data_IF_425586905480
#
_entry.id   IF_425586905480
#
_cell.length_a   1.000
_cell.length_b   1.000
_cell.length_c   1.000
_cell.angle_alpha   90.00
_cell.angle_beta   90.00
_cell.angle_gamma   90.00
#
_symmetry.space_group_name_H-M   'P 1'
#
loop_
_entity.id
_entity.type
_entity.pdbx_description
1 polymer ?
#
# COMPACT_ATOMS: atom_id res chain seq x y z
N UNK A 1 -0.46 21.31 17.69
CA UNK A 1 -1.96 20.76 18.34
C UNK A 1 -2.16 19.79 18.31
N UNK A 2 -2.52 18.80 19.83
CA UNK A 2 -3.65 17.80 20.01
C UNK A 2 -4.86 17.67 19.96
N UNK A 3 -5.31 16.61 19.63
CA UNK A 3 -7.01 16.16 19.49
C UNK A 3 -7.40 16.77 20.90
N UNK A 4 -6.53 16.97 22.21
CA UNK A 4 -7.38 17.83 23.65
C UNK A 4 -7.38 19.37 23.08
N UNK A 5 -6.32 19.72 22.58
CA UNK A 5 -6.20 21.10 22.68
C UNK A 5 -7.22 21.53 21.52
N UNK A 6 -7.58 21.02 20.47
CA UNK A 6 -8.64 21.02 19.77
C UNK A 6 -9.93 21.18 19.97
N UNK A 7 -9.86 20.11 20.77
CA UNK A 7 -11.22 20.23 21.58
C UNK A 7 -12.06 21.49 22.82
N UNK A 8 -10.45 21.70 23.14
CA UNK A 8 -10.69 22.91 24.28
C UNK A 8 -10.35 23.84 23.86
N UNK A 9 -9.95 24.51 22.26
CA UNK A 9 -10.12 25.33 21.51
C UNK A 9 -11.83 25.87 20.71
N UNK A 10 -12.32 24.50 20.53
CA UNK A 10 -13.77 24.60 19.98
C UNK A 10 -14.51 25.37 21.74
N UNK A 11 -14.29 24.28 22.72
CA UNK A 11 -15.04 24.78 23.79
C UNK A 11 -15.15 25.78 24.21
N UNK A 12 -13.69 26.42 24.14
CA UNK A 12 -13.49 28.01 24.53
C UNK A 12 -14.57 28.86 23.77
N UNK A 13 -14.71 28.48 22.77
CA UNK A 13 -15.11 29.31 21.29
C UNK A 13 -16.18 29.65 21.39
N UNK A 14 -17.45 28.51 21.31
CA UNK A 14 -18.48 28.54 21.46
C UNK A 14 -19.33 28.74 22.84
N UNK A 15 -18.51 29.30 24.07
CA UNK A 15 -18.79 29.26 25.41
C UNK A 15 -20.01 28.51 25.63
N UNK A 16 -19.44 26.97 25.84
CA UNK A 16 -20.19 25.86 26.10
C UNK A 16 -20.33 25.95 28.00
N UNK A 17 -21.52 26.04 28.04
CA UNK A 17 -21.77 25.51 29.58
C UNK A 17 -23.01 24.51 29.66
N UNK A 18 -23.03 24.06 28.68
CA UNK A 18 -24.23 22.57 28.33
C UNK A 18 -23.37 21.32 28.89
N UNK A 19 -23.71 20.48 29.83
CA UNK A 19 -22.76 19.08 29.86
C UNK A 19 -22.91 18.37 28.48
N UNK A 20 -24.15 18.31 27.55
CA UNK A 20 -24.08 17.57 26.84
C UNK A 20 -23.31 17.84 25.55
N UNK A 21 -23.63 19.52 25.10
CA UNK A 21 -22.54 20.05 24.24
C UNK A 21 -21.26 19.98 24.26
N UNK A 22 -21.02 19.62 25.95
CA UNK A 22 -19.43 19.53 26.09
C UNK A 22 -18.94 17.72 25.54
N UNK A 23 -19.97 17.26 25.50
CA UNK A 23 -19.37 15.73 25.34
C UNK A 23 -19.74 15.53 24.10
N UNK A 24 -20.09 15.88 23.12
CA UNK A 24 -20.31 16.04 21.72
C UNK A 24 -18.79 16.86 20.85
N UNK A 25 -18.31 17.85 21.50
CA UNK A 25 -17.54 18.42 21.15
C UNK A 25 -15.95 17.68 20.42
N UNK A 26 -16.14 16.33 20.94
CA UNK A 26 -14.68 14.89 20.31
C UNK A 26 -15.54 14.98 18.67
N UNK A 27 -16.64 14.56 18.88
CA UNK A 27 -17.52 13.94 17.80
C UNK A 27 -17.19 15.61 16.86
N UNK A 28 -17.69 16.75 17.10
CA UNK A 28 -17.42 17.73 15.98
C UNK A 28 -16.25 18.04 15.71
N UNK A 29 -15.36 17.77 16.44
CA UNK A 29 -13.36 17.88 16.07
C UNK A 29 -13.69 16.97 15.38
N UNK A 30 -14.21 15.13 15.53
CA UNK A 30 -13.38 14.74 14.68
C UNK A 30 -14.22 14.19 13.09
N UNK A 31 -15.31 15.16 13.22
CA UNK A 31 -16.80 15.34 11.86
C UNK A 31 -15.37 16.47 11.11
N UNK A 32 -15.14 17.72 11.50
CA UNK A 32 -14.53 18.97 10.72
C UNK A 32 -13.33 18.24 10.18
N UNK A 33 -12.14 17.36 11.10
CA UNK A 33 -11.13 16.13 10.41
C UNK A 33 -11.30 15.91 8.93
N UNK A 34 -12.58 14.96 9.60
CA UNK A 34 -13.46 13.91 8.45
C UNK A 34 -14.05 14.83 7.09
N UNK A 35 -14.15 16.13 7.33
CA UNK A 35 -14.70 16.67 6.22
C UNK A 35 -13.41 17.39 5.41
N UNK A 36 -12.28 17.94 6.26
CA UNK A 36 -11.23 18.40 5.61
C UNK A 36 -10.84 17.25 4.75
N UNK A 37 -10.56 15.88 4.98
CA UNK A 37 -10.00 15.11 4.39
C UNK A 37 -11.01 14.30 3.51
N UNK A 38 -11.87 14.69 3.27
CA UNK A 38 -13.33 14.72 2.47
C UNK A 38 -12.89 15.79 0.91
N UNK A 39 -12.37 16.37 1.81
CA UNK A 39 -12.75 17.81 0.84
C UNK A 39 -11.10 17.63 -0.64
N UNK A 40 -10.29 16.66 -0.07
CA UNK A 40 -9.25 15.96 -1.04
C UNK A 40 -8.31 15.28 -0.42
N UNK A 41 -7.26 14.89 -1.46
CA UNK A 41 -6.05 14.43 -1.07
C UNK A 41 -5.19 15.63 -1.16
N UNK A 42 -4.39 15.66 0.16
CA UNK A 42 -3.76 16.19 0.80
C UNK A 42 -2.03 15.88 0.36
N UNK A 43 -1.14 16.93 0.14
CA UNK A 43 0.17 16.86 0.14
C UNK A 43 0.76 16.10 1.53
N UNK A 44 0.26 16.18 2.81
CA UNK A 44 0.89 15.62 4.13
C UNK A 44 0.37 14.63 4.08
N UNK A 45 -0.64 13.70 3.59
CA UNK A 45 -1.59 12.74 3.58
C UNK A 45 -0.40 11.96 2.38
N UNK A 46 0.16 12.07 1.63
CA UNK A 46 1.50 11.45 1.18
C UNK A 46 2.43 10.91 1.61
N UNK A 47 2.51 9.32 1.82
CA UNK A 47 3.66 8.88 2.33
C UNK A 47 4.56 8.17 1.19
N UNK A 48 5.67 7.77 1.44
CA UNK A 48 6.56 7.13 1.06
C UNK A 48 7.53 6.36 2.01
N UNK A 49 7.27 4.99 1.69
CA UNK A 49 8.16 4.42 2.58
C UNK A 49 8.73 2.86 1.45
N UNK A 50 9.66 1.85 2.72
CA UNK A 50 10.51 1.28 1.82
C UNK A 50 9.36 -0.37 2.40
N UNK A 51 9.74 -1.36 1.39
CA UNK A 51 9.00 -2.78 1.76
C UNK A 51 10.32 -3.84 0.98
N UNK A 52 10.39 -5.06 1.17
CA UNK A 52 11.19 -5.87 0.76
C UNK A 52 10.55 -6.74 0.31
N UNK A 53 10.68 -7.46 -1.10
CA UNK A 53 9.79 -8.89 -1.25
C UNK A 53 10.61 -9.69 -1.61
N UNK A 54 11.13 -10.84 -0.93
CA UNK A 54 11.52 -11.81 -1.27
C UNK A 54 12.06 -12.37 -2.15
N UNK A 55 12.84 -12.95 -2.55
CA UNK A 55 13.01 -13.35 -3.72
C UNK A 55 12.23 -15.24 -3.88
N UNK A 56 12.48 -16.27 -4.87
CA UNK A 56 11.87 -17.19 -4.80
C UNK A 56 12.84 -18.36 -4.20
N UNK A 57 12.01 -19.04 -3.01
CA UNK A 57 13.05 -20.23 -2.83
C UNK A 57 12.76 -21.40 -3.32
N UNK A 58 13.94 -22.10 -3.45
CA UNK A 58 13.86 -23.29 -3.89
C UNK A 58 13.87 -24.72 -3.33
N UNK A 59 13.57 -25.63 -3.17
CA UNK A 59 13.89 -26.79 -2.25
C UNK A 59 13.38 -28.18 -2.67
N UNK A 60 13.16 -29.02 -2.06
CA UNK A 60 12.94 -30.74 -2.58
C UNK A 60 11.02 -30.75 -1.87
N UNK A 61 10.06 -31.76 -2.05
CA UNK A 61 9.40 -31.97 -1.41
C UNK A 61 8.55 -33.34 -1.88
N UNK A 62 8.28 -34.00 -1.75
CA UNK A 62 7.38 -35.39 -1.75
C UNK A 62 5.49 -34.87 -1.80
N UNK A 63 4.97 -35.48 -3.25
CA UNK A 63 3.43 -35.23 -3.39
C UNK A 63 3.12 -36.45 -4.44
N UNK A 64 1.46 -36.54 -3.95
CA UNK A 64 0.85 -37.71 -5.02
C UNK A 64 0.02 -36.90 -5.72
N UNK A 65 0.04 -37.75 -7.24
CA UNK A 65 -0.78 -37.13 -8.07
C UNK A 65 -2.25 -37.31 -7.81
N UNK A 66 -3.41 -35.86 -8.05
CA UNK A 66 -4.75 -36.10 -7.27
C UNK A 66 -4.83 -36.04 -5.87
N UNK A 67 -3.40 -35.30 -5.24
CA UNK A 67 -3.32 -34.91 -3.79
C UNK A 67 -3.59 -33.35 -3.80
N UNK A 68 -4.25 -33.01 -2.51
CA UNK A 68 -3.89 -31.07 -1.92
C UNK A 68 -3.07 -31.30 -0.81
N UNK A 69 -2.24 -32.24 -0.71
CA UNK A 69 -1.05 -31.94 0.26
C UNK A 69 0.35 -32.21 -0.58
N UNK A 70 1.37 -31.51 -0.28
CA UNK A 70 2.71 -31.41 -0.72
C UNK A 70 3.54 -31.06 0.68
N UNK A 71 4.09 -32.35 0.84
CA UNK A 71 5.14 -32.61 2.05
C UNK A 71 6.35 -32.30 1.59
N UNK A 72 6.95 -30.91 2.63
CA UNK A 72 8.79 -30.59 2.17
C UNK A 72 9.22 -31.41 3.17
N UNK A 73 10.44 -31.60 2.25
CA UNK A 73 11.71 -32.63 3.13
C UNK A 73 11.99 -31.62 4.39
N UNK A 74 12.39 -32.43 5.75
CA UNK A 74 12.61 -31.91 6.85
C UNK A 74 14.49 -31.35 6.58
N UNK A 75 14.63 -30.03 6.95
CA UNK A 75 16.03 -29.88 7.01
C UNK A 75 16.26 -29.01 5.44
N UNK A 76 15.18 -29.17 4.74
CA UNK A 76 15.09 -27.87 3.90
C UNK A 76 15.98 -26.85 3.89
N UNK A 77 16.21 -25.40 3.07
CA UNK A 77 16.14 -24.13 3.31
C UNK A 77 14.59 -23.83 2.89
N UNK A 78 14.05 -24.37 2.12
CA UNK A 78 12.48 -23.97 1.86
C UNK A 78 11.93 -24.31 2.83
N UNK A 79 12.02 -25.16 3.98
CA UNK A 79 11.10 -25.53 5.01
C UNK A 79 11.83 -24.58 6.31
N UNK A 80 13.01 -24.12 6.51
CA UNK A 80 13.22 -22.80 7.46
C UNK A 80 12.93 -21.56 7.11
N UNK A 81 13.28 -21.13 5.70
CA UNK A 81 12.79 -19.84 5.09
C UNK A 81 10.99 -19.92 5.22
N UNK A 82 10.44 -21.11 5.29
CA UNK A 82 9.27 -20.96 5.24
C UNK A 82 8.69 -20.68 6.88
N UNK A 83 9.30 -21.54 7.68
CA UNK A 83 8.75 -21.45 9.39
C UNK A 83 8.62 -20.15 10.07
N UNK A 84 9.56 -18.95 9.01
CA UNK A 84 9.88 -18.06 9.88
C UNK A 84 9.03 -16.64 9.73
N UNK A 85 7.77 -16.33 8.62
CA UNK A 85 7.25 -15.59 7.80
C UNK A 85 6.65 -15.72 6.90
N UNK A 86 6.81 -16.60 6.12
CA UNK A 86 6.54 -16.89 4.59
C UNK A 86 5.71 -17.21 4.38
N UNK A 87 4.55 -17.05 3.66
CA UNK A 87 3.50 -18.08 3.08
C UNK A 87 3.39 -17.35 1.81
N UNK A 88 4.34 -17.96 0.72
CA UNK A 88 4.28 -17.79 -0.22
C UNK A 88 2.37 -18.26 -1.12
N UNK A 89 2.17 -17.47 -1.40
CA UNK A 89 0.53 -17.98 -2.50
C UNK A 89 0.84 -18.74 -3.63
N UNK A 90 2.35 -19.27 -3.73
CA UNK A 90 2.30 -20.24 -5.15
C UNK A 90 3.47 -21.12 -4.63
N UNK A 91 3.08 -22.43 -5.10
CA UNK A 91 4.03 -23.14 -5.39
C UNK A 91 4.36 -23.97 -7.10
N UNK A 92 5.53 -23.62 -7.34
CA UNK A 92 5.95 -24.27 -8.81
C UNK A 92 6.03 -26.34 -8.35
N UNK A 93 5.28 -27.27 -8.96
CA UNK A 93 5.87 -28.51 -8.85
C UNK A 93 6.01 -28.79 -10.01
N UNK A 94 7.11 -29.26 -10.68
CA UNK A 94 7.40 -29.54 -12.04
C UNK A 94 7.24 -28.90 -12.98
N UNK A 95 6.19 -28.96 -13.86
CA UNK A 95 5.86 -27.85 -14.92
C UNK A 95 4.38 -27.10 -14.43
N UNK A 96 3.61 -27.37 -13.59
CA UNK A 96 2.35 -26.63 -12.91
C UNK A 96 2.66 -25.86 -11.97
N UNK A 97 2.24 -25.18 -11.59
CA UNK A 97 2.24 -24.00 -10.55
C UNK A 97 0.55 -23.89 -9.95
N UNK A 98 0.90 -24.07 -8.18
CA UNK A 98 -0.57 -24.16 -7.52
C UNK A 98 -0.78 -22.92 -6.66
N UNK A 99 -1.76 -22.98 -6.25
CA UNK A 99 -1.91 -22.02 -5.20
C UNK A 99 -1.62 -22.51 -3.51
N UNK A 100 -1.28 -22.20 -2.56
CA UNK A 100 -0.94 -22.24 -1.52
C UNK A 100 -2.01 -22.05 -0.84
N UNK A 101 -3.12 -22.89 -0.25
CA UNK A 101 -4.44 -22.47 0.76
C UNK A 101 -4.21 -22.60 1.99
N UNK A 102 -3.20 -23.17 2.67
CA UNK A 102 -3.18 -23.51 3.88
C UNK A 102 -1.52 -23.86 4.24
N UNK A 103 -0.93 -23.59 5.26
CA UNK A 103 0.27 -24.45 5.38
C UNK A 103 0.23 -24.17 6.72
N UNK A 104 0.41 -25.55 7.45
CA UNK A 104 0.82 -26.12 8.86
C UNK A 104 2.37 -25.67 9.21
N UNK A 105 2.90 -25.03 9.54
CA UNK A 105 3.97 -24.96 10.10
C UNK A 105 4.61 -25.74 10.92
N UNK A 106 3.89 -26.64 11.65
CA UNK A 106 4.09 -27.48 12.33
C UNK A 106 4.86 -29.14 11.73
N UNK A 107 4.37 -28.97 10.44
CA UNK A 107 4.01 -30.60 9.90
C UNK A 107 4.68 -30.26 8.61
N UNK A 108 5.08 -29.09 7.66
CA UNK A 108 5.74 -29.02 6.76
C UNK A 108 5.50 -29.60 5.86
N UNK A 109 3.35 -29.53 5.58
CA UNK A 109 2.63 -30.05 4.63
C UNK A 109 1.91 -28.63 4.16
N UNK A 110 2.07 -28.80 2.76
CA UNK A 110 1.23 -27.42 1.98
C UNK A 110 -0.12 -27.92 1.84
N UNK A 111 -0.98 -27.33 2.03
CA UNK A 111 -2.32 -27.68 1.20
C UNK A 111 -2.07 -26.58 0.08
N UNK A 112 -2.55 -27.24 -1.04
CA UNK A 112 -2.84 -26.81 -2.40
C UNK A 112 -4.00 -26.85 -2.94
N UNK A 113 -4.43 -25.65 -3.99
CA UNK A 113 -4.96 -25.52 -5.11
C UNK A 113 -5.00 -24.97 -6.02
N UNK A 114 -5.45 -25.89 -7.48
CA UNK A 114 -6.64 -27.18 -7.24
C UNK A 114 -5.40 -28.42 -7.17
N UNK A 115 -5.97 -29.92 -6.62
CA UNK A 115 -5.64 -30.75 -6.55
C UNK A 115 -3.91 -30.73 -7.50
N UNK A 116 -3.33 -31.71 -6.84
CA UNK A 116 -1.90 -31.89 -8.19
C UNK A 116 -2.61 -32.53 -8.99
N UNK A 117 -2.03 -32.32 -10.20
CA UNK A 117 -2.41 -32.72 -11.79
C UNK A 117 -1.28 -33.20 -12.17
N UNK A 118 0.33 -32.89 -12.04
CA UNK A 118 1.08 -33.37 -12.11
C UNK A 118 1.42 -34.92 -11.56
N UNK A 119 2.75 -36.12 -12.62
CA UNK A 119 2.92 -36.95 -11.99
C UNK A 119 3.56 -37.17 -10.57
N UNK A 120 3.48 -37.77 -9.60
CA UNK A 120 3.78 -38.01 -8.21
C UNK A 120 5.53 -37.72 -8.33
N UNK A 121 6.12 -36.55 -7.39
CA UNK A 121 7.55 -36.08 -7.18
C UNK A 121 7.52 -36.83 -5.55
N UNK A 122 8.74 -37.28 -5.45
CA UNK A 122 9.41 -37.90 -4.05
C UNK A 122 10.67 -37.04 -4.20
N UNK A 123 11.03 -36.47 -3.22
CA UNK A 123 12.28 -36.01 -2.89
C UNK A 123 12.54 -34.53 -4.48
N UNK A 124 11.56 -34.29 -4.65
CA UNK A 124 11.47 -33.38 -6.35
C UNK A 124 11.45 -32.16 -6.24
N UNK A 125 12.65 -31.48 -6.76
CA UNK A 125 12.87 -30.09 -6.95
C UNK A 125 11.53 -29.14 -7.35
N UNK A 126 11.03 -28.29 -5.92
CA UNK A 126 10.03 -27.17 -5.75
C UNK A 126 10.66 -26.10 -5.66
N UNK A 127 9.51 -25.16 -6.06
CA UNK A 127 9.92 -23.56 -5.85
C UNK A 127 8.47 -22.85 -5.55
N UNK A 128 9.22 -22.64 -4.29
CA UNK A 128 7.99 -21.42 -3.56
C UNK A 128 8.18 -19.92 -3.78
N UNK A 129 6.90 -19.32 -3.59
CA UNK A 129 7.31 -17.76 -4.73
C UNK A 129 6.50 -17.24 -3.98
N UNK A 130 7.08 -15.98 -3.49
CA UNK A 130 6.01 -15.06 -2.27
C UNK A 130 5.87 -14.11 -3.41
N UNK A 131 4.45 -14.19 -3.77
CA UNK A 131 3.58 -13.22 -4.93
C UNK A 131 3.16 -12.21 -3.85
N UNK A 132 2.92 -12.58 -2.95
CA UNK A 132 2.31 -11.16 -1.86
C UNK A 132 2.99 -10.57 -0.98
N UNK A 133 2.84 -9.51 -0.29
CA UNK A 133 3.08 -8.42 0.37
C UNK A 133 2.00 -7.87 1.00
N UNK A 134 1.74 -7.90 2.67
CA UNK A 134 0.52 -6.69 3.06
C UNK A 134 1.68 -5.63 3.20
N UNK A 135 0.41 -4.26 2.65
CA UNK A 135 1.76 -3.05 3.01
C UNK A 135 1.04 -3.06 4.91
N UNK A 136 1.71 -1.47 4.63
CA UNK A 136 1.11 -1.01 6.03
C UNK A 136 0.01 -0.61 6.04
N UNK A 137 -0.83 -0.91 7.93
CA UNK A 137 -2.38 -0.64 7.73
C UNK A 137 -2.84 0.62 7.14
N UNK A 138 -2.20 1.67 7.50
CA UNK A 138 -2.18 2.85 6.97
C UNK A 138 -2.27 3.17 5.28
N UNK A 139 -1.77 2.49 4.80
CA UNK A 139 -2.25 2.20 2.99
C UNK A 139 -3.76 2.36 2.66
N UNK A 140 -4.17 3.57 1.90
CA UNK A 140 -5.42 3.85 1.40
C UNK A 140 -5.91 3.79 0.08
N UNK A 141 -4.63 4.30 -0.93
CA UNK A 141 -4.52 3.89 -2.26
C UNK A 141 -2.89 3.97 -2.78
N UNK A 142 -2.45 3.06 -3.26
CA UNK A 142 -0.99 3.32 -3.71
C UNK A 142 -0.97 3.56 -5.10
N UNK A 143 -0.39 4.16 -5.10
CA UNK A 143 0.35 5.30 -6.52
C UNK A 143 1.02 5.08 -7.34
N UNK A 144 1.96 4.80 -6.72
CA UNK A 144 3.63 4.16 -7.26
C UNK A 144 4.07 3.02 -6.74
N UNK A 145 5.09 2.44 -7.16
CA UNK A 145 5.81 1.16 -6.81
C UNK A 145 7.26 1.47 -7.70
N UNK A 146 8.74 1.64 -7.10
CA UNK A 146 9.68 1.76 -7.79
C UNK A 146 10.53 0.87 -6.95
N UNK A 147 11.25 0.29 -8.29
CA UNK A 147 12.46 -1.33 -8.01
C UNK A 147 13.23 -0.40 -7.42
N UNK A 148 14.18 -0.43 -5.97
CA UNK A 148 15.23 0.31 -5.97
C UNK A 148 16.43 0.12 -6.24
N UNK A 149 16.83 -1.43 -7.07
CA UNK A 149 17.58 -1.75 -7.43
C UNK A 149 17.91 -1.20 -9.33
N UNK A 150 16.72 -1.06 -9.62
CA UNK A 150 16.29 -0.23 -10.84
C UNK A 150 15.32 0.52 -10.90
N UNK A 151 15.52 1.39 -10.82
CA UNK A 151 14.58 2.65 -10.80
C UNK A 151 13.42 2.70 -11.68
N UNK A 152 12.98 2.24 -11.62
CA UNK A 152 12.09 1.85 -12.60
C UNK A 152 10.55 1.43 -11.85
N UNK A 153 9.62 2.37 -12.78
CA UNK A 153 7.90 2.00 -11.39
C UNK A 153 7.41 1.05 -12.39
N UNK A 154 6.94 -0.21 -11.70
CA UNK A 154 6.42 -0.73 -11.86
C UNK A 154 4.55 -0.57 -12.54
N UNK A 155 3.83 -0.74 -13.39
CA UNK A 155 2.65 -0.66 -13.89
C UNK A 155 1.83 -0.95 -12.85
N UNK A 156 0.74 -0.29 -12.53
CA UNK A 156 -0.09 -1.00 -11.44
C UNK A 156 -1.27 -0.83 -11.98
N UNK A 157 -1.87 -2.58 -12.19
CA UNK A 157 -3.12 -2.72 -13.00
C UNK A 157 -4.44 -2.93 -12.02
N UNK A 158 -5.20 -2.07 -12.48
CA UNK A 158 -6.46 -1.96 -11.91
C UNK A 158 -7.38 -3.49 -12.06
N UNK A 159 -8.23 -3.19 -10.96
CA UNK A 159 -9.01 -4.71 -11.35
C UNK A 159 -8.39 -5.96 -10.51
N UNK A 160 -9.75 -6.43 -9.97
CA UNK A 160 -10.29 -7.95 -9.73
C UNK A 160 -9.83 -9.36 -10.20
N UNK A 161 -9.72 -9.07 -11.73
CA UNK A 161 -9.39 -10.23 -12.53
C UNK A 161 -8.08 -10.79 -12.07
N UNK A 162 -8.02 -11.57 -11.48
CA UNK A 162 -7.18 -13.24 -11.66
C UNK A 162 -8.07 -13.37 -12.99
N UNK A 163 -6.62 -13.16 -14.12
CA UNK A 163 -7.19 -13.15 -15.91
C UNK A 163 -6.37 -14.80 -15.03
N UNK A 164 -7.21 -15.93 -15.35
CA UNK A 164 -7.01 -17.28 -15.49
C UNK A 164 -5.89 -18.02 -16.07
N UNK A 165 -5.18 -17.23 -17.06
CA UNK A 165 -4.40 -17.67 -18.33
C UNK A 165 -3.38 -16.19 -17.84
N UNK A 166 -1.91 -16.16 -16.45
CA UNK A 166 -1.20 -15.55 -17.06
C UNK A 166 0.11 -16.48 -17.47
N UNK A 167 0.83 -16.16 -18.97
CA UNK A 167 1.96 -16.45 -18.65
C UNK A 167 2.81 -17.00 -17.86
N UNK A 168 3.09 -18.54 -17.64
CA UNK A 168 3.57 -18.83 -16.92
C UNK A 168 5.00 -18.00 -16.78
N UNK A 169 5.30 -17.64 -15.22
CA UNK A 169 6.09 -15.97 -14.68
C UNK A 169 7.38 -16.56 -15.09
N UNK A 170 7.51 -18.15 -15.01
CA UNK A 170 9.20 -18.35 -15.57
C UNK A 170 9.16 -19.29 -16.63
N UNK A 171 8.41 -18.44 -18.13
CA UNK A 171 9.21 -18.29 -18.94
C UNK A 171 9.77 -17.06 -19.23
N UNK A 172 10.35 -16.54 -18.27
CA UNK A 172 11.02 -15.12 -17.84
C UNK A 172 11.88 -15.39 -16.76
N UNK A 173 13.08 -16.31 -16.64
CA UNK A 173 13.47 -16.46 -15.72
C UNK A 173 14.65 -15.91 -15.80
N UNK A 174 15.02 -14.75 -14.60
CA UNK A 174 15.65 -13.62 -14.39
C UNK A 174 15.13 -12.22 -14.60
N UNK A 175 13.47 -12.36 -14.63
CA UNK A 175 12.82 -11.12 -14.31
C UNK A 175 12.64 -9.94 -13.74
N UNK A 176 12.69 -9.45 -13.63
CA UNK A 176 12.11 -7.98 -13.20
C UNK A 176 10.84 -8.05 -12.72
N UNK A 177 10.37 -7.43 -11.57
CA UNK A 177 8.81 -7.22 -11.26
C UNK A 177 8.75 -6.10 -12.19
N UNK A 178 7.72 -6.23 -12.85
CA UNK A 178 7.31 -5.20 -13.89
C UNK A 178 5.50 -4.26 -13.81
N UNK A 179 5.25 -5.27 -13.30
CA UNK A 179 3.50 -5.11 -12.72
C UNK A 179 3.30 -5.33 -11.09
N UNK A 180 2.12 -4.49 -10.82
CA UNK A 180 1.79 -4.94 -9.32
C UNK A 180 0.06 -4.87 -9.39
N UNK A 181 -0.55 -5.32 -8.61
CA UNK A 181 -1.78 -5.07 -8.81
C UNK A 181 -2.66 -5.31 -7.02
N UNK A 182 -3.52 -4.77 -6.87
CA UNK A 182 -4.06 -5.33 -5.59
C UNK A 182 -4.90 -6.36 -5.51
N UNK A 183 -4.65 -7.51 -4.58
CA UNK A 183 -5.02 -8.97 -4.69
C UNK A 183 -6.32 -8.78 -3.56
N UNK A 184 -5.93 -7.61 -2.29
CA UNK A 184 -7.53 -8.21 -1.80
C UNK A 184 -6.85 -7.11 -0.13
N UNK A 185 -7.19 -7.53 0.86
CA UNK A 185 -7.06 -7.69 2.25
C UNK A 185 -6.78 -8.47 3.31
N UNK A 186 -5.64 -8.46 3.48
CA UNK A 186 -5.52 -9.12 4.66
C UNK A 186 -6.05 -9.67 5.73
N UNK A 187 -5.76 -10.65 7.07
CA UNK A 187 -6.85 -10.96 7.81
C UNK A 187 -6.93 -9.46 8.98
N UNK A 188 -5.73 -8.70 8.72
CA UNK A 188 -5.46 -7.54 9.58
C UNK A 188 -5.91 -6.13 9.37
N UNK A 189 -6.69 -6.26 7.85
CA UNK A 189 -7.13 -5.39 6.91
C UNK A 189 -6.31 -4.43 6.10
N UNK A 190 -5.18 -4.91 6.10
CA UNK A 190 -4.37 -4.33 5.20
C UNK A 190 -3.94 -5.10 3.76
N UNK A 191 -3.94 -3.38 2.69
CA UNK A 191 -3.97 -4.35 1.18
C UNK A 191 -3.13 -5.16 1.25
N UNK A 192 -3.35 -6.03 0.59
CA UNK A 192 -2.24 -7.33 -0.32
C UNK A 192 -1.55 -6.84 -1.42
N UNK A 193 -0.79 -6.87 -1.87
CA UNK A 193 -0.25 -6.61 -3.34
C UNK A 193 0.32 -7.44 -3.85
N UNK A 194 0.29 -7.82 -5.08
CA UNK A 194 0.90 -9.15 -5.98
C UNK A 194 2.28 -8.42 -6.84
N UNK A 195 3.52 -8.84 -7.03
CA UNK A 195 4.09 -8.39 -7.91
C UNK A 195 4.29 -9.56 -8.93
N UNK A 196 4.57 -8.56 -10.21
CA UNK A 196 4.64 -9.81 -11.70
C UNK A 196 5.92 -9.22 -12.27
N UNK A 197 6.63 -10.22 -13.07
CA UNK A 197 6.98 -11.72 -12.32
C UNK A 197 7.38 -11.31 -10.88
N UNK A 198 7.26 -12.53 -10.12
CA UNK A 198 8.09 -12.87 -8.74
C UNK A 198 9.32 -12.33 -9.18
N UNK A 199 9.87 -11.51 -7.97
CA UNK A 199 11.53 -11.36 -8.02
C UNK A 199 12.23 -12.70 -7.68
N UNK A 200 13.19 -12.84 -8.34
CA UNK A 200 14.24 -14.36 -8.24
C UNK A 200 15.07 -14.09 -7.08
N UNK A 201 15.34 -12.66 -6.65
CA UNK A 201 16.22 -12.53 -4.74
C UNK A 201 15.32 -11.85 -4.80
N UNK A 202 15.96 -11.20 -3.18
CA UNK A 202 15.46 -10.43 -2.08
C UNK A 202 15.77 -8.86 -3.14
N UNK A 203 14.77 -7.91 -2.76
CA UNK A 203 14.24 -7.03 -3.41
C UNK A 203 13.80 -5.87 -2.42
N UNK A 204 14.20 -5.15 -2.75
CA UNK A 204 13.82 -3.63 -2.19
C UNK A 204 13.08 -2.83 -3.00
N UNK A 205 11.88 -2.34 -2.70
CA UNK A 205 10.98 -1.59 -3.29
C UNK A 205 10.29 -0.28 -2.31
N UNK A 206 10.91 0.78 -3.40
CA UNK A 206 9.66 2.14 -3.02
C UNK A 206 8.55 1.83 -3.04
N UNK A 207 7.78 2.52 -2.11
CA UNK A 207 5.88 2.54 -2.21
C UNK A 207 5.60 4.49 -1.87
N UNK A 208 5.07 4.75 -3.11
CA UNK A 208 4.34 5.94 -2.74
C UNK A 208 2.78 5.63 -2.78
N UNK A 209 2.10 6.26 -1.53
CA UNK A 209 0.85 5.91 -1.35
C UNK A 209 0.15 7.00 -0.46
N UNK A 210 -1.27 7.47 -0.54
CA UNK A 210 -2.24 7.80 -0.19
C UNK A 210 -2.25 7.55 1.71
N UNK A 211 -2.13 7.61 2.60
CA UNK A 211 -2.21 7.04 3.84
C UNK A 211 -3.97 7.44 4.12
N UNK A 212 -4.54 6.29 4.68
CA UNK A 212 -5.75 6.41 5.31
C UNK A 212 -5.79 6.82 6.87
N UNK A 213 -6.55 7.94 6.98
CA UNK A 213 -7.19 8.89 7.70
C UNK A 213 -7.57 7.88 8.95
N UNK A 214 -6.87 7.78 10.19
CA UNK A 214 -7.58 7.07 11.42
C UNK A 214 -8.17 8.60 11.91
N UNK A 215 -9.87 8.28 11.86
CA UNK A 215 -10.03 9.59 13.24
C UNK A 215 -9.98 9.05 14.18
N UNK A 216 -9.97 10.39 14.83
CA UNK A 216 -10.06 10.32 16.63
C UNK A 216 -11.19 9.76 16.73
N UNK A 217 -11.51 8.96 18.16
CA UNK A 217 -12.27 8.36 18.35
C UNK A 217 -12.18 8.38 20.20
N UNK A 218 -11.48 9.15 20.66
CA UNK A 218 -11.59 9.09 22.60
C UNK A 218 -10.67 10.15 22.96
N UNK A 219 -10.64 10.81 23.88
CA UNK A 219 -9.96 11.43 24.55
C UNK A 219 -8.32 12.04 24.92
N UNK A 220 -7.77 10.99 24.93
CA UNK A 220 -6.68 10.66 24.77
C UNK A 220 -5.59 10.74 23.75
N UNK A 221 -6.31 10.28 22.47
CA UNK A 221 -5.53 10.06 21.27
C UNK A 221 -4.68 11.02 21.35
N UNK A 222 -2.79 10.91 20.86
CA UNK A 222 -2.34 11.70 20.27
C UNK A 222 -2.01 11.05 18.72
N UNK A 223 -3.37 11.12 17.64
CA UNK A 223 -3.74 10.87 16.72
C UNK A 223 -3.13 11.82 15.20
N UNK A 224 -2.46 10.78 14.69
CA UNK A 224 -1.56 11.21 13.22
C UNK A 224 -2.37 12.38 12.80
N UNK A 225 -3.73 12.32 12.79
CA UNK A 225 -5.02 12.70 11.59
C UNK A 225 -4.61 14.09 12.18
N UNK A 226 -4.41 15.07 13.02
CA UNK A 226 -4.25 16.32 13.08
C UNK A 226 -2.53 16.58 13.57
N UNK A 227 -1.74 15.62 12.99
CA UNK A 227 -0.49 15.77 13.30
C UNK A 227 0.13 16.11 12.43
N UNK A 228 -0.40 15.77 11.27
CA UNK A 228 -0.36 15.65 9.80
C UNK A 228 -0.52 16.86 9.41
N UNK A 229 -1.71 17.39 9.78
CA UNK A 229 -2.07 18.91 9.26
C UNK A 229 -1.10 20.08 9.48
N UNK A 230 -1.06 20.81 9.02
CA UNK A 230 -0.08 21.41 9.32
C UNK A 230 -0.29 22.79 10.19
N UNK A 231 0.35 22.80 11.02
CA UNK A 231 -0.15 24.15 12.06
C UNK A 231 -0.76 24.93 11.56
N UNK A 232 -0.61 25.85 11.23
CA UNK A 232 -0.98 26.96 9.75
C UNK A 232 -2.30 27.02 9.60
N UNK A 233 -2.82 25.54 9.65
CA UNK A 233 -4.17 25.17 9.25
C UNK A 233 -4.93 24.51 10.13
N UNK A 234 -4.48 24.23 11.55
CA UNK A 234 -5.12 24.08 13.05
C UNK A 234 -6.32 25.08 13.15
N UNK A 235 -6.24 26.33 12.72
CA UNK A 235 -7.55 27.37 13.10
C UNK A 235 -8.59 26.72 12.24
N UNK A 236 -8.57 25.85 10.96
CA UNK A 236 -9.71 25.67 10.25
C UNK A 236 -10.20 24.33 10.98
N UNK A 237 -9.78 23.35 11.66
CA UNK A 237 -10.04 22.07 12.47
C UNK A 237 -11.32 23.28 13.77
N UNK A 238 -11.07 24.09 14.69
CA UNK A 238 -11.22 24.72 15.03
C UNK A 238 -12.85 25.57 14.75
N UNK A 239 -12.31 26.16 13.36
CA UNK A 239 -13.70 26.62 12.76
C UNK A 239 -14.67 25.58 12.35
N UNK A 240 -14.33 24.37 11.78
CA UNK A 240 -15.52 22.94 11.24
C UNK A 240 -15.98 22.92 12.69
N UNK A 241 -15.32 22.74 13.99
CA UNK A 241 -16.07 22.13 14.79
C UNK A 241 -16.51 23.65 15.55
N UNK A 242 -16.03 24.83 15.54
CA UNK A 242 -18.22 25.58 16.26
C UNK A 242 -18.50 25.32 15.26
N UNK A 243 -18.51 25.27 13.74
CA UNK A 243 -19.65 25.13 13.03
C UNK A 243 -20.64 24.14 13.41
N UNK A 244 -19.82 22.73 13.25
CA UNK A 244 -21.15 21.26 13.94
C UNK A 244 -21.45 21.79 15.36
N UNK A 245 -21.02 22.30 15.88
CA UNK A 245 -21.72 22.76 17.12
C UNK A 245 -22.85 23.66 17.49
N UNK A 246 -22.42 24.49 16.78
CA UNK A 246 -23.65 25.77 15.87
C UNK A 246 -24.95 25.26 15.69
N UNK A 247 -24.63 24.01 14.40
CA UNK A 247 -25.80 23.23 13.82
C UNK A 247 -26.14 22.21 15.08
N UNK A 248 -25.55 21.85 15.97
CA UNK A 248 -26.21 20.90 17.09
C UNK A 248 -27.29 21.81 17.87
N UNK A 249 -26.61 23.24 18.46
CA UNK A 249 -27.61 23.74 19.27
C UNK A 249 -27.79 25.08 19.41
N UNK A 250 -27.75 25.36 18.61
CA UNK A 250 -28.30 26.83 18.05
C UNK A 250 -28.94 27.12 16.81
N UNK A 251 -30.11 27.57 17.36
CA UNK A 251 -31.09 28.18 16.13
C UNK A 251 -30.35 29.54 15.32
N UNK A 252 -29.65 30.26 15.93
CA UNK A 252 -29.21 31.34 15.38
C UNK A 252 -28.30 31.17 14.17
N UNK A 253 -28.98 31.07 13.02
CA UNK A 253 -29.24 31.30 11.49
C UNK A 253 -27.96 31.68 11.54
N UNK A 254 -27.22 33.09 11.75
CA UNK A 254 -26.50 34.15 11.41
C UNK A 254 -25.23 33.22 12.08
N UNK A 255 -25.22 33.11 13.14
CA UNK A 255 -23.62 33.02 14.17
C UNK A 255 -23.42 31.45 13.02
N UNK A 256 -24.44 30.45 12.77
CA UNK A 256 -23.99 29.37 12.04
C UNK A 256 -23.17 29.00 10.14
N UNK A 257 -24.36 30.35 9.89
CA UNK A 257 -23.65 30.69 8.27
C UNK A 257 -22.20 31.56 8.62
N UNK A 258 -21.96 32.86 9.67
CA UNK A 258 -20.59 32.78 9.28
C UNK A 258 -19.27 31.53 9.90
N UNK A 259 -19.58 30.94 11.22
CA UNK A 259 -18.18 29.31 11.23
C UNK A 259 -18.82 28.56 9.88
N UNK A 260 -19.96 28.00 9.10
CA UNK A 260 -19.97 27.55 8.16
C UNK A 260 -18.75 28.12 7.15
N UNK A 261 -18.91 29.53 6.77
CA UNK A 261 -18.15 30.33 5.99
C UNK A 261 -17.12 30.28 6.09
N UNK A 262 -16.49 30.57 7.09
CA UNK A 262 -15.13 30.20 8.12
C UNK A 262 -14.39 29.06 7.57
N UNK A 263 -15.18 28.31 8.29
CA UNK A 263 -14.59 26.83 7.81
C UNK A 263 -14.25 26.45 6.20
N UNK A 264 -15.15 26.58 5.30
CA UNK A 264 -15.23 26.09 3.95
C UNK A 264 -14.05 27.29 3.06
N UNK A 265 -14.05 28.47 3.82
CA UNK A 265 -12.99 29.71 3.12
C UNK A 265 -11.66 28.92 3.28
N UNK A 266 -11.19 27.97 5.15
CA UNK A 266 -10.60 28.00 5.42
C UNK A 266 -10.23 26.65 4.33
N UNK A 267 -10.69 25.19 3.99
CA UNK A 267 -10.60 24.57 3.33
C UNK A 267 -10.25 25.28 2.16
N UNK A 268 -11.06 26.01 1.68
CA UNK A 268 -10.65 26.66 -0.09
C UNK A 268 -8.85 27.05 -0.04
N UNK A 269 -8.31 27.53 1.08
CA UNK A 269 -7.15 27.74 1.00
C UNK A 269 -6.28 27.10 1.54
N UNK A 270 -7.30 25.89 2.15
CA UNK A 270 -6.04 24.75 2.15
C UNK A 270 -5.39 23.85 0.75
N UNK A 271 -6.89 24.18 -0.11
CA UNK A 271 -6.96 23.22 -1.41
C UNK A 271 -5.93 24.39 -2.44
N UNK A 272 -5.81 25.71 -1.75
CA UNK A 272 -5.33 26.42 -2.87
C UNK A 272 -3.63 26.15 -2.80
N UNK A 273 -3.32 26.46 -1.22
CA UNK A 273 -1.78 25.79 -0.87
C UNK A 273 -1.16 24.43 -1.28
N UNK A 274 -2.20 23.54 -1.19
CA UNK A 274 -2.09 22.19 -1.77
C UNK A 274 -1.73 22.51 -2.90
N UNK A 275 -2.29 22.89 -4.27
CA UNK A 275 -1.97 23.20 -5.41
C UNK A 275 -0.80 24.06 -5.74
N UNK A 276 -0.28 24.82 -4.62
CA UNK A 276 1.06 25.19 -4.93
C UNK A 276 1.84 24.60 -4.90
N UNK A 277 1.92 23.92 -3.41
CA UNK A 277 2.78 22.54 -3.08
C UNK A 277 3.22 22.00 -4.42
N UNK A 278 1.63 21.24 -5.15
CA UNK A 278 2.11 19.74 -6.18
C UNK A 278 2.53 20.60 -6.86
N UNK A 279 2.25 22.09 -7.43
CA UNK A 279 2.72 22.26 -9.09
C UNK A 279 4.43 22.54 -8.69
N UNK A 280 5.11 22.67 -7.46
CA UNK A 280 6.48 22.57 -6.83
C UNK A 280 6.91 21.05 -6.82
N UNK A 281 6.11 19.94 -6.48
CA UNK A 281 6.21 18.82 -6.76
C UNK A 281 6.52 18.54 -7.93
N UNK A 282 5.70 18.80 -8.99
CA UNK A 282 5.54 18.50 -10.42
C UNK A 282 7.07 18.96 -11.10
N UNK A 283 7.30 20.15 -10.51
CA UNK A 283 8.52 21.04 -11.46
C UNK A 283 9.99 20.55 -11.12
N UNK A 284 9.69 19.54 -9.68
CA UNK A 284 10.42 19.01 -9.07
C UNK A 284 10.95 17.47 -10.10
N UNK A 285 10.04 16.56 -10.10
CA UNK A 285 9.57 15.07 -11.07
C UNK A 285 10.01 15.57 -12.71
N UNK A 286 9.43 16.48 -12.82
CA UNK A 286 9.68 16.67 -14.29
C UNK A 286 11.39 17.13 -14.42
N UNK A 287 12.49 17.77 -13.51
CA UNK A 287 13.45 17.97 -13.48
C UNK A 287 14.74 16.81 -13.38
N UNK A 288 13.63 15.64 -12.47
CA UNK A 288 14.58 13.91 -12.34
C UNK A 288 14.33 13.37 -13.77
N UNK A 289 12.87 13.91 -14.50
CA UNK A 289 12.74 13.10 -15.98
C UNK A 289 13.98 14.10 -16.74
N UNK A 290 13.85 14.65 -16.72
CA UNK A 290 15.32 15.40 -17.91
C UNK A 290 16.77 14.98 -17.46
N UNK A 291 16.84 14.43 -16.27
CA UNK A 291 17.86 14.08 -16.09
C UNK A 291 18.02 12.71 -16.28
N UNK A 292 16.78 11.79 -16.20
CA UNK A 292 16.66 10.15 -17.10
C UNK A 292 16.67 10.77 -18.70
N UNK A 293 16.14 11.74 -19.27
CA UNK A 293 16.28 11.69 -20.55
C UNK A 293 17.71 11.78 -21.29
N UNK A 294 18.67 12.21 -20.29
CA UNK A 294 20.13 12.85 -20.66
C UNK A 294 20.91 11.14 -20.46
N UNK A 295 20.72 10.48 -20.22
CA UNK A 295 21.13 9.36 -20.27
C UNK A 295 20.61 8.02 -21.21
N UNK A 296 19.97 8.74 -22.40
CA UNK A 296 19.55 7.66 -23.03
C UNK A 296 20.43 7.75 -24.59
N UNK A 297 21.33 7.99 -24.36
CA UNK A 297 23.04 8.08 -25.30
C UNK A 297 23.77 7.27 -24.68
N UNK A 298 23.56 5.86 -25.18
CA UNK A 298 24.66 4.98 -25.15
C UNK A 298 24.41 4.46 -26.95
N UNK A 299 25.80 4.29 -27.40
CA UNK A 299 25.28 4.45 -28.82
C UNK A 299 24.97 2.91 -28.79
N UNK A 300 24.18 2.48 -29.43
CA UNK A 300 24.19 0.90 -30.05
C UNK A 300 24.59 0.86 -31.48
N UNK A 301 25.85 0.78 -31.94
CA UNK A 301 26.66 0.70 -33.27
C UNK A 301 27.80 0.01 -32.87
N UNK A 302 27.47 -1.66 -33.47
CA UNK A 302 28.68 -2.54 -33.97
C UNK A 302 28.83 -3.23 -33.18
N UNK A 303 28.12 -4.22 -33.31
CA UNK A 303 28.35 -5.64 -33.39
C UNK A 303 27.32 -6.39 -34.71
N UNK A 304 28.08 -6.19 -35.80
CA UNK A 304 27.79 -6.84 -36.86
C UNK A 304 28.77 -7.94 -37.46
N UNK A 305 28.38 -9.14 -37.53
CA UNK A 305 29.41 -9.95 -38.58
C UNK A 305 29.62 -11.05 -38.01
N UNK A 306 28.68 -12.04 -38.19
CA UNK A 306 28.24 -13.61 -38.31
C UNK A 306 28.70 -13.81 -39.66
N UNK A 307 30.40 -13.85 -40.37
CA UNK A 307 29.86 -14.70 -41.37
C UNK A 307 31.06 -16.13 -41.33
N UNK A 308 29.86 -17.09 -41.44
CA UNK A 308 30.34 -18.16 -41.98
C UNK A 308 30.95 -18.26 -42.70
N UNK A 309 31.95 -18.74 -42.78
CA UNK A 309 32.91 -20.23 -44.20
C UNK A 309 33.20 -21.30 -43.54
N UNK A 310 33.12 -22.24 -44.04
CA UNK A 310 33.21 -23.49 -44.28
C UNK A 310 34.70 -24.05 -45.17
N UNK A 311 35.94 -24.71 -44.45
CA UNK A 311 36.27 -25.59 -45.16
C UNK A 311 37.08 -26.56 -44.21
#
# INVERSE_FOLDING_TARGET
MNFGEAKQRVQDAIGASSTELTSQIATFVTDAIRDIHAAGRWPWDLRTEMFTVRGAITGTATWTKGATSVVLDTGNPATEALAAEYVGGLIKLSTNIYEIDVWDHGTATLTVDPAVIDASGTAAAVTIIQDMVSLASDVETVLEITDMAYPRVLSGRVGTQRKRLWPDPFLVIGAYPYEWWVRGVDASGNIELVLYPPPDDDRMYQIQYWRRVQLPTSDGEELEAITGIPERFHPVIVAGGKYRAFEFEFENEGVKASAQSEFYSGISRLRNFSRQDAGAFRRLRSGREYFRSSNRYLPTDRITGYTSDST
#
